data_IF_478355157941
#
_entry.id   IF_478355157941
#
_cell.length_a   1.000
_cell.length_b   1.000
_cell.length_c   1.000
_cell.angle_alpha   90.00
_cell.angle_beta   90.00
_cell.angle_gamma   90.00
#
_symmetry.space_group_name_H-M   'P 1'
#
loop_
_entity.id
_entity.type
_entity.pdbx_description
1 polymer ?
#
# COMPACT_ATOMS: atom_id res chain seq x y z
N UNK A 1 23.69 11.63 -5.73
CA UNK A 1 22.24 11.18 -5.14
C UNK A 1 21.88 9.83 -3.91
N UNK A 2 22.17 10.14 -2.83
CA UNK A 2 21.83 8.72 -2.08
C UNK A 2 20.61 8.16 -2.55
N UNK A 3 20.07 7.24 -3.23
CA UNK A 3 19.12 6.02 -3.24
C UNK A 3 18.74 6.11 -1.84
N UNK A 4 17.38 6.67 -1.32
CA UNK A 4 16.91 6.12 -0.05
C UNK A 4 17.27 4.60 0.51
N UNK A 5 18.09 4.51 0.92
CA UNK A 5 18.45 3.32 1.70
C UNK A 5 17.17 2.84 2.54
N UNK A 6 17.16 1.84 3.07
CA UNK A 6 16.30 1.66 3.97
C UNK A 6 16.58 1.77 5.42
N UNK A 7 16.12 2.85 6.12
CA UNK A 7 16.24 3.05 7.45
C UNK A 7 15.71 2.31 8.55
N UNK A 8 16.26 2.27 9.37
CA UNK A 8 15.97 1.32 10.89
C UNK A 8 15.01 2.64 11.69
N UNK A 9 13.71 2.66 11.34
CA UNK A 9 13.09 3.69 12.19
C UNK A 9 12.57 3.60 13.63
N UNK A 10 12.95 1.92 14.26
CA UNK A 10 12.92 1.88 15.56
C UNK A 10 13.80 2.72 16.21
N UNK A 11 15.25 3.14 15.99
CA UNK A 11 16.37 3.22 16.38
C UNK A 11 16.08 5.29 16.28
N UNK A 12 15.45 5.99 15.42
CA UNK A 12 14.99 6.80 15.11
C UNK A 12 14.24 7.42 16.75
N UNK A 13 13.36 6.11 16.49
CA UNK A 13 12.09 6.83 18.05
C UNK A 13 13.05 6.63 18.98
N UNK A 14 13.95 6.01 19.06
CA UNK A 14 14.47 5.72 20.74
C UNK A 14 15.31 6.81 20.47
N UNK A 15 15.62 7.87 19.61
CA UNK A 15 16.77 8.58 19.39
C UNK A 15 16.03 9.64 20.23
N UNK A 16 16.18 10.09 21.33
CA UNK A 16 15.58 11.09 22.03
C UNK A 16 16.17 12.44 21.87
N UNK A 17 16.04 13.45 21.08
CA UNK A 17 16.74 14.92 21.57
C UNK A 17 18.05 15.02 20.34
N UNK A 18 18.27 14.00 19.66
CA UNK A 18 19.16 14.26 18.39
C UNK A 18 18.57 14.81 17.13
N UNK A 19 19.63 16.20 16.99
CA UNK A 19 19.04 16.80 15.61
C UNK A 19 18.78 16.08 14.27
N UNK A 20 19.18 14.37 14.45
CA UNK A 20 19.54 13.65 13.37
C UNK A 20 17.93 13.69 12.28
N UNK A 21 17.06 13.28 12.84
CA UNK A 21 15.84 13.11 11.76
C UNK A 21 15.48 14.50 11.56
N UNK A 22 15.97 15.51 12.50
CA UNK A 22 15.22 16.68 11.37
C UNK A 22 16.56 17.40 9.95
N UNK A 23 17.59 16.82 10.66
CA UNK A 23 18.47 17.04 9.27
C UNK A 23 18.43 15.94 8.37
N UNK A 24 18.34 14.52 8.54
CA UNK A 24 17.90 14.06 7.66
C UNK A 24 17.10 14.23 6.40
N UNK A 25 15.48 15.04 7.22
CA UNK A 25 14.52 15.85 6.64
C UNK A 25 14.42 16.51 5.79
N UNK A 26 15.64 17.91 6.53
CA UNK A 26 16.14 19.28 5.51
C UNK A 26 16.93 18.85 4.59
N UNK A 27 17.92 17.88 4.29
CA UNK A 27 18.58 18.34 3.69
C UNK A 27 19.03 16.70 2.99
N UNK A 28 18.73 15.47 3.10
CA UNK A 28 19.06 14.21 2.82
C UNK A 28 17.70 13.75 2.08
N UNK A 29 16.76 14.20 2.28
CA UNK A 29 15.39 13.28 1.65
C UNK A 29 14.66 14.45 0.43
N UNK A 30 14.84 13.83 -0.39
CA UNK A 30 14.33 14.54 -1.81
C UNK A 30 13.05 14.43 -2.18
N UNK A 31 12.66 13.69 -1.57
CA UNK A 31 10.61 13.83 -1.73
C UNK A 31 9.73 12.70 -1.13
N UNK A 32 10.68 11.01 -0.87
CA UNK A 32 10.28 9.68 -0.52
C UNK A 32 11.07 9.33 0.14
N UNK A 33 11.07 9.19 1.60
CA UNK A 33 11.56 8.16 2.82
C UNK A 33 11.20 6.56 2.57
N UNK A 34 12.15 5.61 2.59
CA UNK A 34 11.96 3.97 2.64
C UNK A 34 11.55 3.92 3.55
N UNK A 35 11.00 3.02 4.15
CA UNK A 35 10.90 2.57 5.54
C UNK A 35 10.57 0.95 5.03
N UNK A 36 10.95 -0.07 5.95
CA UNK A 36 10.51 -1.77 5.75
C UNK A 36 9.97 -1.83 7.14
N UNK A 37 8.31 -1.61 7.36
CA UNK A 37 7.48 -2.30 8.33
C UNK A 37 7.33 -3.55 7.98
N UNK A 38 7.28 -4.12 7.10
CA UNK A 38 7.05 -5.22 6.10
C UNK A 38 5.90 -6.22 6.23
N UNK A 39 5.26 -6.18 7.82
CA UNK A 39 3.85 -6.33 7.80
C UNK A 39 3.42 -5.98 9.09
N UNK A 40 2.02 -5.92 9.25
CA UNK A 40 1.10 -5.25 10.35
C UNK A 40 0.51 -6.36 11.20
N UNK A 41 0.55 -7.33 11.07
CA UNK A 41 0.10 -8.98 12.18
C UNK A 41 1.65 -8.87 12.53
N UNK A 42 1.64 -8.95 14.29
CA UNK A 42 2.34 -9.06 15.49
C UNK A 42 3.15 -10.44 15.04
N UNK A 43 2.40 -11.68 14.99
CA UNK A 43 3.28 -12.84 14.69
C UNK A 43 4.08 -13.08 13.56
N UNK A 44 3.60 -12.85 12.36
CA UNK A 44 4.59 -12.53 11.54
C UNK A 44 5.72 -12.00 11.88
N UNK A 45 5.53 -10.13 12.24
CA UNK A 45 6.95 -9.55 12.63
C UNK A 45 7.59 -10.07 13.93
N UNK A 46 7.41 -11.00 14.68
CA UNK A 46 7.89 -11.62 15.87
C UNK A 46 8.82 -13.02 14.55
N UNK A 47 8.53 -13.38 14.19
CA UNK A 47 8.82 -14.46 13.24
C UNK A 47 10.50 -13.14 12.19
N UNK A 48 10.09 -12.44 11.50
CA UNK A 48 10.52 -11.44 11.42
C UNK A 48 12.13 -10.95 12.07
N UNK A 49 11.40 -11.15 12.71
CA UNK A 49 12.84 -10.45 13.98
C UNK A 49 12.34 -8.35 13.80
N UNK A 50 11.26 -8.27 13.59
CA UNK A 50 10.58 -7.05 13.54
C UNK A 50 10.14 -6.35 14.48
N UNK A 51 10.35 -5.11 15.15
CA UNK A 51 9.39 -4.49 15.64
C UNK A 51 8.01 -4.44 14.95
N UNK A 52 7.26 -4.46 16.60
CA UNK A 52 5.40 -4.21 16.16
C UNK A 52 5.14 -2.99 15.66
N UNK A 53 3.96 -3.65 14.73
CA UNK A 53 3.29 -2.37 13.99
C UNK A 53 2.97 -0.88 14.48
N UNK A 54 2.85 -1.03 15.86
CA UNK A 54 2.55 0.50 16.65
C UNK A 54 3.55 0.98 16.55
N UNK A 55 4.78 0.70 16.50
CA UNK A 55 5.93 1.17 16.55
C UNK A 55 6.13 2.13 15.19
N UNK A 56 6.44 1.58 13.72
CA UNK A 56 5.61 2.09 12.86
C UNK A 56 4.80 3.36 12.53
N UNK A 57 3.76 3.18 13.24
CA UNK A 57 2.65 3.97 13.32
C UNK A 57 3.48 5.07 14.30
N UNK A 58 3.99 5.09 15.42
CA UNK A 58 4.82 6.12 16.25
C UNK A 58 5.58 6.61 15.74
N UNK A 59 6.22 6.09 14.73
CA UNK A 59 7.43 6.83 13.75
C UNK A 59 7.19 7.84 12.73
N UNK A 60 5.65 7.17 12.10
CA UNK A 60 4.70 7.65 10.95
C UNK A 60 4.49 9.43 11.67
N UNK A 61 3.76 8.95 12.52
CA UNK A 61 3.46 10.13 13.34
C UNK A 61 4.55 11.55 13.60
N UNK A 62 5.40 10.85 14.30
CA UNK A 62 6.95 11.47 14.54
C UNK A 62 7.37 12.33 13.17
N UNK A 63 7.44 11.42 12.06
CA UNK A 63 7.98 12.05 10.63
C UNK A 63 7.07 12.83 10.14
N UNK A 64 6.24 12.47 10.42
CA UNK A 64 4.89 13.95 9.65
C UNK A 64 5.33 15.13 10.54
N UNK A 65 5.31 14.85 11.37
CA UNK A 65 4.93 16.37 12.75
C UNK A 65 6.90 17.15 12.44
N UNK A 66 8.05 16.09 12.03
CA UNK A 66 9.03 16.86 11.78
C UNK A 66 9.15 17.75 10.26
N UNK A 67 8.20 17.10 9.32
CA UNK A 67 8.15 17.30 8.01
C UNK A 67 7.87 18.99 8.52
N UNK A 68 6.33 18.78 8.82
CA UNK A 68 5.79 20.04 9.52
C UNK A 68 6.46 21.18 9.86
N UNK A 69 7.38 21.00 11.08
CA UNK A 69 8.37 21.71 11.64
C UNK A 69 9.55 22.16 10.22
N UNK A 70 9.55 21.29 9.49
CA UNK A 70 10.45 22.01 8.80
C UNK A 70 10.05 22.56 7.10
N UNK A 71 9.18 22.73 7.06
CA UNK A 71 8.19 23.26 5.95
C UNK A 71 8.79 22.28 4.75
N UNK A 72 8.61 20.72 4.87
CA UNK A 72 8.95 20.29 3.93
C UNK A 72 7.57 19.23 3.62
N UNK A 73 7.51 18.87 2.47
CA UNK A 73 5.95 18.20 1.96
C UNK A 73 7.02 17.10 1.23
N UNK A 74 7.50 15.47 2.59
CA UNK A 74 7.94 14.58 1.85
C UNK A 74 7.12 13.29 2.18
N UNK A 75 7.14 12.16 1.78
CA UNK A 75 6.00 11.06 1.82
C UNK A 75 7.22 9.72 2.09
N UNK A 76 6.66 9.19 3.25
CA UNK A 76 6.74 8.03 3.77
C UNK A 76 6.05 6.26 2.68
N UNK A 77 7.44 5.99 2.05
CA UNK A 77 7.00 5.01 1.28
C UNK A 77 7.14 3.60 2.07
N UNK A 78 5.94 2.60 2.85
CA UNK A 78 6.31 1.26 3.32
C UNK A 78 6.75 -0.09 2.29
N UNK A 79 7.93 -0.23 2.58
CA UNK A 79 8.28 -1.67 1.82
C UNK A 79 7.26 -2.53 2.75
N UNK A 80 6.76 -3.78 1.56
CA UNK A 80 5.78 -4.77 2.74
C UNK A 80 5.96 -6.26 1.82
N UNK A 81 6.59 -7.33 2.65
CA UNK A 81 6.57 -8.74 2.14
C UNK A 81 5.95 -9.52 1.93
N UNK A 82 5.51 -10.28 1.36
CA UNK A 82 4.82 -11.14 1.59
C UNK A 82 5.07 -12.73 1.16
N UNK A 83 4.79 -13.93 1.69
CA UNK A 83 4.96 -15.40 1.84
C UNK A 83 6.32 -15.59 2.27
N UNK A 84 6.39 -14.53 3.69
CA UNK A 84 7.16 -14.98 4.82
C UNK A 84 7.12 -16.44 5.40
N UNK A 85 7.90 -16.59 5.98
CA UNK A 85 7.30 -18.04 7.03
C UNK A 85 6.75 -17.36 8.12
N UNK A 86 5.57 -18.31 8.70
CA UNK A 86 4.98 -17.55 9.81
C UNK A 86 3.52 -16.70 9.19
N UNK A 87 3.61 -16.30 7.77
CA UNK A 87 2.63 -15.94 7.17
C UNK A 87 1.61 -16.73 6.59
N UNK A 88 0.52 -16.96 6.86
CA UNK A 88 -0.46 -17.84 6.63
C UNK A 88 -1.21 -16.56 5.42
N UNK A 89 -2.15 -17.13 4.85
CA UNK A 89 -3.47 -16.65 3.87
C UNK A 89 -3.88 -15.77 4.85
N UNK A 90 -4.81 -15.76 5.53
CA UNK A 90 -5.09 -15.15 6.98
C UNK A 90 -4.63 -13.95 7.01
N UNK A 91 -3.46 -13.76 7.71
CA UNK A 91 -2.76 -13.12 7.97
C UNK A 91 -2.40 -12.17 6.28
N UNK A 92 -2.33 -12.73 5.38
CA UNK A 92 -2.00 -11.69 4.09
C UNK A 92 -3.23 -10.79 3.81
N UNK A 93 -4.66 -11.37 4.01
CA UNK A 93 -5.93 -11.21 4.16
C UNK A 93 -5.92 -9.88 5.06
N UNK A 94 -5.50 -9.91 6.51
CA UNK A 94 -5.48 -8.79 7.09
C UNK A 94 -4.80 -7.60 6.97
N UNK A 95 -3.23 -7.69 6.01
CA UNK A 95 -2.27 -6.86 5.86
C UNK A 95 -3.33 -6.64 4.70
N UNK A 96 -4.04 -7.13 3.45
CA UNK A 96 -4.95 -6.43 2.54
C UNK A 96 -5.75 -5.23 2.77
N UNK A 97 -6.94 -6.10 3.92
CA UNK A 97 -7.87 -5.21 5.22
C UNK A 97 -6.73 -3.61 5.65
N UNK A 98 -6.24 -3.64 5.70
CA UNK A 98 -5.32 -2.96 6.52
C UNK A 98 -5.20 -2.15 5.27
N UNK A 99 -3.99 -2.14 4.20
CA UNK A 99 -3.50 -1.58 3.33
C UNK A 99 -4.94 -0.67 2.59
N UNK A 100 -6.35 -1.50 2.29
CA UNK A 100 -7.28 -1.08 1.95
C UNK A 100 -8.09 0.15 3.14
N UNK A 101 -8.25 -0.07 4.29
CA UNK A 101 -8.77 1.15 5.16
C UNK A 101 -7.71 2.44 5.60
N UNK A 102 -6.54 1.96 4.92
CA UNK A 102 -5.35 3.07 4.88
C UNK A 102 -5.43 4.06 3.36
N UNK A 103 -6.22 3.21 2.48
CA UNK A 103 -5.81 3.52 0.99
C UNK A 103 -4.45 3.28 0.54
N UNK A 104 -3.42 3.17 1.13
CA UNK A 104 -2.27 2.70 0.86
C UNK A 104 -2.35 1.95 -0.06
N UNK A 105 -1.65 1.90 -1.27
CA UNK A 105 -1.62 1.06 -2.56
C UNK A 105 -0.04 0.67 -2.87
N UNK A 106 0.49 0.06 -2.65
CA UNK A 106 1.93 -0.79 -2.55
C UNK A 106 1.75 -0.71 -4.37
N UNK A 107 2.65 0.21 -4.99
CA UNK A 107 3.07 -0.55 -6.67
C UNK A 107 3.98 -1.63 -6.48
N UNK A 108 4.79 -1.28 -5.57
CA UNK A 108 5.94 -2.46 -5.34
C UNK A 108 6.24 -3.61 -4.01
N UNK A 109 5.58 -4.70 -4.80
CA UNK A 109 5.49 -5.68 -3.60
C UNK A 109 6.68 -7.03 -3.59
N UNK A 110 7.33 -7.10 -2.45
CA UNK A 110 8.16 -8.59 -2.38
C UNK A 110 7.58 -9.95 -2.04
N UNK A 111 7.69 -10.45 -2.48
CA UNK A 111 7.83 -12.13 -2.01
C UNK A 111 9.14 -12.10 -1.39
N UNK A 112 9.01 -12.90 0.03
CA UNK A 112 10.16 -13.42 0.70
C UNK A 112 10.85 -14.52 -0.20
N UNK A 113 12.33 -14.39 -0.39
CA UNK A 113 13.40 -14.71 -0.84
C UNK A 113 14.15 -15.39 -0.16
N UNK A 114 14.80 -16.77 0.23
CA UNK A 114 15.31 -16.95 1.00
C UNK A 114 16.95 -16.87 1.03
N UNK A 115 17.64 -16.16 1.74
CA UNK A 115 18.57 -15.79 1.64
C UNK A 115 19.79 -16.51 2.14
N UNK A 116 20.76 -17.09 2.32
CA UNK A 116 21.36 -18.07 3.20
C UNK A 116 21.59 -17.64 4.44
N UNK A 117 22.15 -18.07 5.05
CA UNK A 117 22.30 -17.98 6.46
C UNK A 117 21.72 -17.28 7.66
N UNK A 118 19.82 -16.87 7.15
CA UNK A 118 18.92 -16.16 7.82
C UNK A 118 18.37 -17.06 8.44
N UNK A 119 17.64 -16.66 10.15
CA UNK A 119 16.67 -17.46 10.62
C UNK A 119 15.68 -18.11 9.68
N UNK A 120 14.96 -16.88 8.58
CA UNK A 120 14.09 -17.02 7.67
C UNK A 120 14.03 -17.91 6.95
N UNK A 121 15.32 -18.57 6.26
CA UNK A 121 15.83 -19.38 5.31
C UNK A 121 15.54 -20.59 5.68
N UNK A 122 15.97 -20.81 7.44
CA UNK A 122 15.74 -21.85 8.07
C UNK A 122 14.21 -22.39 8.43
N UNK A 123 13.37 -21.22 8.57
CA UNK A 123 11.90 -21.48 8.88
C UNK A 123 11.27 -21.99 7.49
N UNK A 124 11.87 -21.48 6.44
CA UNK A 124 11.01 -21.37 4.78
C UNK A 124 11.04 -23.21 4.64
N UNK A 125 12.44 -23.79 4.47
CA UNK A 125 13.45 -25.28 4.40
C UNK A 125 13.13 -26.41 4.94
N UNK A 126 12.85 -25.68 6.84
CA UNK A 126 12.53 -27.01 7.86
C UNK A 126 10.93 -27.12 8.19
N UNK A 127 10.38 -25.24 8.41
CA UNK A 127 8.99 -25.90 8.59
C UNK A 127 9.16 -25.67 10.22
N UNK A 128 10.78 -25.27 10.70
CA UNK A 128 10.65 -25.23 12.16
C UNK A 128 11.41 -24.00 12.76
N UNK A 129 10.66 -23.33 13.69
CA UNK A 129 11.94 -22.10 14.23
C UNK A 129 13.05 -22.36 14.92
N UNK A 130 13.50 -22.37 14.33
CA UNK A 130 15.21 -22.57 14.96
C UNK A 130 15.76 -22.14 16.13
N UNK A 131 14.60 -20.96 16.95
CA UNK A 131 15.13 -20.37 18.11
C UNK A 131 14.53 -20.89 19.57
N UNK A 132 13.39 -22.16 19.10
CA UNK A 132 12.25 -22.80 20.55
C UNK A 132 12.29 -23.92 19.30
N UNK A 133 12.38 -24.09 18.12
CA UNK A 133 12.53 -25.66 17.57
C UNK A 133 10.77 -25.90 17.47
N UNK A 134 9.64 -24.71 17.67
CA UNK A 134 8.29 -24.91 16.91
C UNK A 134 8.11 -24.86 15.41
N UNK A 135 7.03 -25.47 15.23
CA UNK A 135 6.44 -25.97 14.03
C UNK A 135 6.11 -24.38 13.38
N UNK A 136 6.95 -23.99 12.59
CA UNK A 136 6.27 -22.63 11.26
C UNK A 136 5.82 -22.97 10.10
N UNK A 137 4.42 -22.49 9.96
CA UNK A 137 4.13 -22.91 8.36
C UNK A 137 4.59 -21.43 7.44
N UNK A 138 5.39 -22.34 6.25
CA UNK A 138 5.69 -21.49 5.24
C UNK A 138 5.18 -22.03 4.07
N UNK A 139 5.12 -20.60 3.32
CA UNK A 139 4.23 -21.09 1.96
C UNK A 139 5.20 -20.63 0.98
N UNK A 140 5.71 -22.63 0.61
CA UNK A 140 6.46 -23.11 -0.92
C UNK A 140 6.05 -22.93 -1.96
N UNK A 141 4.74 -23.20 -1.98
CA UNK A 141 4.19 -23.20 -3.61
C UNK A 141 4.02 -21.75 -4.30
N UNK A 142 4.44 -22.19 -5.55
CA UNK A 142 4.31 -20.85 -6.56
C UNK A 142 2.77 -19.82 -6.37
N UNK A 143 1.81 -20.93 -6.57
CA UNK A 143 0.35 -20.26 -6.45
C UNK A 143 0.10 -19.49 -5.22
N UNK A 144 0.57 -20.26 -4.04
CA UNK A 144 0.40 -20.01 -2.82
C UNK A 144 0.83 -18.57 -2.55
N UNK A 145 2.08 -18.01 -3.19
CA UNK A 145 3.12 -17.13 -3.17
C UNK A 145 2.08 -15.62 -3.94
N UNK A 146 1.76 -16.22 -5.04
CA UNK A 146 0.84 -15.93 -6.00
C UNK A 146 -0.60 -15.01 -5.46
N UNK A 147 -1.07 -16.10 -4.82
CA UNK A 147 -1.92 -15.18 -4.25
C UNK A 147 -1.97 -14.57 -3.01
N UNK A 148 -1.17 -14.89 -1.83
CA UNK A 148 -0.75 -13.53 -1.20
C UNK A 148 -0.39 -12.33 -2.03
N UNK A 149 0.68 -12.27 -3.02
CA UNK A 149 0.84 -11.47 -3.32
C UNK A 149 0.27 -10.52 -4.12
N UNK A 150 -0.76 -11.39 -4.67
CA UNK A 150 -2.40 -10.84 -5.21
C UNK A 150 -3.19 -10.21 -3.90
N UNK A 151 -2.96 -10.34 -3.17
CA UNK A 151 -3.48 -9.63 -2.21
C UNK A 151 -3.33 -8.12 -1.90
N UNK A 152 -1.69 -8.27 -1.30
CA UNK A 152 -1.10 -6.78 -1.24
C UNK A 152 -1.56 -5.50 -2.78
N UNK A 153 -1.52 -6.72 -3.63
CA UNK A 153 -1.77 -5.76 -5.07
C UNK A 153 -3.13 -5.63 -5.32
N UNK A 154 -4.33 -5.76 -4.30
CA UNK A 154 -5.74 -6.29 -4.82
C UNK A 154 -6.63 -4.87 -5.73
N UNK A 155 -5.86 -3.81 -5.56
CA UNK A 155 -6.85 -2.62 -6.57
C UNK A 155 -6.31 -2.99 -8.07
N UNK A 156 -5.27 -3.80 -8.48
CA UNK A 156 -4.87 -4.00 -9.57
C UNK A 156 -5.68 -4.81 -10.86
N UNK A 157 -6.50 -4.50 -11.69
CA UNK A 157 -7.48 -5.59 -12.45
C UNK A 157 -7.13 -6.84 -12.33
N UNK A 158 -5.60 -7.01 -13.21
CA UNK A 158 -4.97 -8.41 -13.76
C UNK A 158 -4.98 -9.55 -12.21
N UNK A 159 -4.83 -9.01 -11.57
CA UNK A 159 -5.32 -9.77 -10.14
C UNK A 159 -6.07 -10.21 -9.55
N UNK A 160 -7.29 -9.44 -10.09
CA UNK A 160 -8.81 -9.49 -9.49
C UNK A 160 -9.02 -10.87 -9.45
N UNK A 161 -8.98 -12.20 -10.36
CA UNK A 161 -8.76 -13.57 -10.18
C UNK A 161 -8.38 -14.09 -9.14
N UNK A 162 -7.22 -13.80 -9.10
CA UNK A 162 -6.19 -14.26 -7.67
C UNK A 162 -6.82 -14.10 -6.50
N UNK A 163 -6.78 -12.27 -6.15
CA UNK A 163 -7.55 -12.07 -5.33
C UNK A 163 -8.93 -12.55 -4.50
N UNK A 164 -9.95 -12.98 -5.54
CA UNK A 164 -11.13 -13.43 -5.33
C UNK A 164 -10.64 -15.23 -4.85
N UNK A 165 -10.22 -16.08 -5.46
CA UNK A 165 -9.75 -16.92 -5.25
C UNK A 165 -8.96 -17.04 -3.85
N UNK A 166 -7.97 -16.46 -3.49
CA UNK A 166 -7.40 -16.28 -2.29
C UNK A 166 -8.36 -15.80 -0.80
N UNK A 167 -9.50 -14.58 -1.44
CA UNK A 167 -10.64 -14.53 -0.21
C UNK A 167 -11.35 -15.82 0.17
N UNK A 168 -11.48 -16.69 -0.98
CA UNK A 168 -12.20 -17.66 -1.01
C UNK A 168 -11.90 -18.88 -0.29
N UNK A 169 -10.21 -19.10 -0.53
CA UNK A 169 -9.41 -20.20 0.25
C UNK A 169 -9.28 -19.56 1.77
N UNK A 170 -9.04 -18.39 2.03
CA UNK A 170 -9.41 -17.78 3.67
C UNK A 170 -10.73 -17.44 4.16
N UNK A 171 -11.79 -18.05 3.24
CA UNK A 171 -12.99 -17.96 3.97
C UNK A 171 -13.63 -16.41 4.45
N UNK A 172 -12.91 -16.06 3.74
CA UNK A 172 -13.21 -14.28 3.48
C UNK A 172 -14.13 -13.76 2.47
N UNK A 173 -15.12 -14.41 2.18
CA UNK A 173 -15.85 -13.65 1.05
C UNK A 173 -16.57 -12.37 1.39
N UNK A 174 -16.78 -12.26 2.78
CA UNK A 174 -16.89 -10.98 3.01
C UNK A 174 -16.71 -9.98 2.38
N UNK A 175 -15.46 -9.97 1.83
CA UNK A 175 -14.62 -9.17 1.16
C UNK A 175 -14.89 -8.69 0.04
N UNK A 176 -15.32 -9.47 -1.11
CA UNK A 176 -16.30 -9.52 -2.02
C UNK A 176 -16.95 -8.87 -2.37
N UNK A 177 -17.02 -7.86 -2.88
CA UNK A 177 -19.06 -7.30 -2.93
C UNK A 177 -18.51 -5.92 -3.61
N UNK A 178 -20.19 -4.91 -2.97
CA UNK A 178 -19.28 -3.53 -3.36
C UNK A 178 -19.61 -2.71 -2.08
N UNK A 179 -19.58 -2.94 -0.98
CA UNK A 179 -19.39 -2.41 0.17
C UNK A 179 -18.07 -1.51 0.72
N UNK A 180 -17.85 -1.02 1.39
CA UNK A 180 -17.02 -0.04 1.86
C UNK A 180 -15.47 -0.81 2.43
N UNK A 181 -15.76 -1.59 2.87
CA UNK A 181 -14.71 -2.80 3.41
C UNK A 181 -14.42 -3.97 2.12
N UNK A 182 -14.93 -4.19 1.46
CA UNK A 182 -14.87 -4.88 0.24
C UNK A 182 -13.94 -4.70 -1.06
N UNK A 183 -12.56 -5.62 -0.74
CA UNK A 183 -11.40 -5.56 -1.83
C UNK A 183 -11.63 -5.63 -2.94
N UNK A 184 -12.31 -6.36 -3.33
CA UNK A 184 -13.01 -6.63 -5.11
C UNK A 184 -14.56 -6.74 -5.34
N UNK A 185 -14.57 -6.40 -6.22
CA UNK A 185 -16.27 -6.59 -7.13
C UNK A 185 -16.35 -8.03 -7.20
N UNK A 186 -17.33 -8.92 -7.34
CA UNK A 186 -17.26 -9.78 -7.84
C UNK A 186 -17.07 -10.37 -9.19
N UNK A 187 -17.52 -11.38 -9.83
CA UNK A 187 -17.19 -11.48 -10.99
C UNK A 187 -17.88 -10.79 -12.16
N UNK A 188 -17.53 -9.93 -13.03
CA UNK A 188 -18.58 -9.81 -14.59
C UNK A 188 -19.14 -8.30 -13.92
N UNK A 189 -18.79 -7.80 -12.96
CA UNK A 189 -18.78 -6.25 -13.45
C UNK A 189 -17.57 -5.56 -12.83
N UNK A 190 -16.94 -5.31 -14.52
CA UNK A 190 -15.99 -4.12 -14.58
C UNK A 190 -16.19 -3.09 -14.34
N UNK A 191 -17.32 -2.08 -13.98
CA UNK A 191 -17.28 -1.08 -14.29
C UNK A 191 -16.24 -0.44 -12.93
N UNK A 192 -15.50 0.81 -13.76
CA UNK A 192 -14.86 1.39 -12.72
C UNK A 192 -14.99 1.85 -11.64
N UNK A 193 -14.71 1.73 -10.16
CA UNK A 193 -14.80 2.32 -8.95
C UNK A 193 -15.12 3.95 -9.38
N UNK A 194 -16.35 4.46 -8.71
CA UNK A 194 -16.38 5.83 -8.82
C UNK A 194 -15.58 6.24 -7.56
N UNK A 195 -14.52 6.90 -8.33
CA UNK A 195 -13.90 8.47 -7.54
C UNK A 195 -14.47 8.51 -6.77
N UNK A 196 -14.68 8.98 -5.34
CA UNK A 196 -15.60 9.70 -4.62
C UNK A 196 -15.54 11.21 -4.96
N UNK A 197 -16.84 11.12 -5.99
CA UNK A 197 -17.36 12.64 -6.54
C UNK A 197 -17.51 13.54 -5.31
N UNK A 198 -16.68 14.68 -5.32
CA UNK A 198 -16.64 15.85 -3.91
C UNK A 198 -17.72 16.75 -5.03
N UNK A 199 -18.63 16.89 -4.02
CA UNK A 199 -20.25 17.38 -4.89
C UNK A 199 -20.08 18.86 -5.77
N UNK A 200 -20.67 19.09 -7.06
CA UNK A 200 -20.50 20.00 -7.44
C UNK A 200 -22.16 19.76 -8.13
N UNK A 201 -23.12 21.14 -8.42
CA UNK A 201 -24.34 21.41 -8.20
C UNK A 201 -24.50 20.80 -9.79
N UNK A 202 -25.79 20.67 -10.08
CA UNK A 202 -26.76 19.78 -11.19
C UNK A 202 -26.86 21.65 -11.95
N UNK A 203 -27.08 22.12 -13.33
CA UNK A 203 -27.58 23.00 -14.12
C UNK A 203 -28.31 22.03 -15.06
N UNK A 204 -29.15 22.08 -15.50
CA UNK A 204 -29.76 21.53 -16.45
C UNK A 204 -29.89 22.33 -18.32
N UNK A 205 -29.66 21.29 -19.20
CA UNK A 205 -29.34 22.27 -20.20
C UNK A 205 -30.40 21.66 -21.36
N UNK A 206 -31.02 22.81 -21.88
CA UNK A 206 -31.76 22.92 -23.04
C UNK A 206 -31.51 22.40 -24.32
N UNK A 207 -32.41 21.33 -25.28
CA UNK A 207 -32.21 20.88 -26.69
C UNK A 207 -32.40 22.03 -27.16
N UNK A 208 -31.82 21.80 -28.03
CA UNK A 208 -32.06 21.97 -29.96
C UNK A 208 -31.17 21.42 -30.88
N UNK A 209 -31.48 20.72 -31.70
CA UNK A 209 -31.37 20.39 -33.29
C UNK A 209 -31.20 20.97 -34.22
N UNK A 210 -30.53 20.27 -35.15
CA UNK A 210 -30.31 20.71 -36.52
C UNK A 210 -28.99 20.95 -37.47
N UNK A 211 -28.98 20.16 -38.19
CA UNK A 211 -28.41 20.91 -39.43
C UNK A 211 -27.27 20.46 -40.27
N UNK A 212 -27.49 19.67 -40.95
CA UNK A 212 -26.45 18.59 -42.28
C UNK A 212 -25.43 19.90 -43.19
N UNK A 213 -24.30 19.05 -43.37
CA UNK A 213 -23.56 19.22 -45.13
C UNK A 213 -22.43 19.63 -45.34
N UNK A 214 -21.15 18.79 -45.59
CA UNK A 214 -20.79 19.24 -46.81
C UNK A 214 -19.19 19.60 -46.67
N UNK A 215 -18.15 19.40 -46.94
CA UNK A 215 -17.37 19.22 -48.00
C UNK A 215 -15.58 19.76 -47.14
N UNK A 216 -14.78 19.01 -47.82
CA UNK A 216 -13.42 19.75 -48.04
C UNK A 216 -12.96 20.00 -49.03
N UNK A 217 -11.70 20.49 -49.31
CA UNK A 217 -10.17 20.24 -48.61
C UNK A 217 -9.30 20.99 -48.74
N UNK A 218 -8.06 20.92 -48.23
CA UNK A 218 -6.55 21.01 -48.78
C UNK A 218 -6.28 21.84 -48.15
N UNK A 219 -4.98 22.00 -47.34
CA UNK A 219 -3.93 23.35 -47.84
C UNK A 219 -2.89 23.56 -46.64
N UNK A 220 -2.39 23.15 -45.82
CA UNK A 220 -0.25 23.82 -45.42
C UNK A 220 -0.43 24.44 -44.19
N UNK A 221 0.86 24.50 -44.28
CA UNK A 221 1.57 25.10 -43.23
C UNK A 221 1.62 25.02 -41.86
N UNK A 222 2.71 24.86 -40.84
CA UNK A 222 2.96 25.41 -40.12
C UNK A 222 3.66 26.40 -39.51
N UNK A 223 3.55 27.14 -38.80
CA UNK A 223 4.64 27.44 -38.22
C UNK A 223 4.96 27.21 -35.97
N UNK A 224 5.99 27.00 -35.79
CA UNK A 224 6.24 27.29 -34.64
C UNK A 224 5.90 28.18 -33.49
N UNK A 225 5.83 27.76 -32.51
CA UNK A 225 6.75 28.50 -31.35
C UNK A 225 5.71 28.66 -29.95
N UNK A 226 6.44 27.99 -28.83
CA UNK A 226 6.52 28.57 -27.28
C UNK A 226 5.12 28.73 -26.50
N UNK A 227 4.87 28.01 -25.78
CA UNK A 227 4.15 28.17 -24.09
C UNK A 227 4.45 26.64 -23.47
N UNK A 228 5.30 26.96 -22.48
CA UNK A 228 5.23 26.09 -21.56
C UNK A 228 4.13 26.23 -20.62
N UNK A 229 3.32 25.05 -20.31
CA UNK A 229 2.23 25.14 -19.65
C UNK A 229 3.06 24.26 -18.76
N UNK A 230 3.19 25.01 -16.98
CA UNK A 230 3.23 24.16 -15.80
C UNK A 230 2.31 23.31 -15.99
N UNK A 231 2.57 21.78 -15.23
CA UNK A 231 1.61 21.22 -15.07
C UNK A 231 0.94 21.45 -13.68
N UNK A 232 -0.50 21.38 -13.69
CA UNK A 232 -1.36 22.06 -12.49
C UNK A 232 -0.91 20.83 -11.59
N UNK A 233 -0.71 20.94 -9.99
CA UNK A 233 -0.16 20.20 -9.02
C UNK A 233 -1.63 19.20 -8.90
N UNK A 234 -1.61 18.05 -8.67
CA UNK A 234 -2.99 17.73 -8.52
C UNK A 234 -2.65 17.42 -6.82
N UNK A 235 -3.39 18.17 -6.05
CA UNK A 235 -3.77 17.86 -4.31
C UNK A 235 -4.14 16.78 -4.15
N UNK A 236 -3.57 15.22 -4.17
CA UNK A 236 -4.03 13.93 -3.55
C UNK A 236 -3.61 14.57 -1.86
N UNK A 237 -5.18 14.24 -1.16
CA UNK A 237 -4.89 14.26 0.05
C UNK A 237 -4.64 12.79 0.23
N UNK A 238 -2.86 12.81 1.01
CA UNK A 238 -2.48 11.67 1.47
C UNK A 238 -2.35 11.69 3.15
N UNK A 239 -3.79 11.25 3.32
CA UNK A 239 -3.96 10.98 5.21
C UNK A 239 -3.70 9.88 5.50
N UNK A 240 -3.35 8.68 5.96
CA UNK A 240 -3.17 8.11 6.81
C UNK A 240 -4.55 7.76 7.70
N UNK A 241 -5.82 7.70 7.21
CA UNK A 241 -6.38 7.78 8.63
C UNK A 241 -6.12 6.34 9.62
N UNK A 242 -6.05 6.77 10.69
CA UNK A 242 -6.37 5.80 12.34
C UNK A 242 -7.41 5.43 12.16
N UNK A 243 -7.74 3.45 11.80
CA UNK A 243 -8.75 2.85 11.94
C UNK A 243 -9.27 2.98 13.48
N UNK A 244 -10.33 3.43 13.25
CA UNK A 244 -11.05 2.74 15.00
C UNK A 244 -10.78 2.42 15.58
N UNK A 245 -10.39 2.40 17.24
CA UNK A 245 -10.62 1.02 18.38
C UNK A 245 -11.96 0.30 17.61
N UNK A 246 -12.08 -1.17 17.80
CA UNK A 246 -12.65 -1.73 17.48
C UNK A 246 -12.99 -1.76 19.08
N UNK A 247 -14.16 -1.53 19.46
CA UNK A 247 -14.84 -2.08 20.74
C UNK A 247 -14.52 -3.47 21.57
N UNK A 248 -13.76 -3.52 22.67
CA UNK A 248 -13.57 -4.56 23.31
C UNK A 248 -14.76 -5.59 23.61
N UNK A 249 -15.12 -6.49 23.40
CA UNK A 249 -15.90 -7.11 24.19
C UNK A 249 -16.07 -7.35 25.21
N UNK A 250 -16.54 -6.79 26.34
CA UNK A 250 -16.84 -7.45 28.04
C UNK A 250 -17.13 -8.66 27.58
N UNK A 251 -16.39 -9.75 28.05
CA UNK A 251 -16.76 -11.00 28.32
C UNK A 251 -17.20 -10.80 29.69
N UNK A 252 -18.55 -10.93 30.05
CA UNK A 252 -18.64 -11.82 31.54
C UNK A 252 -18.54 -13.32 31.72
#
# INVERSE_FOLDING_TARGET
>A
MCSSDLIRYDYLLEDKGSPFLSELVKYHISGQLKVAPEHCVAGVLDYMGKPHFDVFEKFWDKYRSVNEKNGREQYLVPYLMSSHPGCTLEDAVQLAEFLHSTGHKPEQVQDFYPTPGTLSTCMYYTGIDPRDMTPVFAETTPHGKELQRALLQWFRPDKKKLVIEALKKAGREDLIGYGPKCLVRPYGDDRAMPHGKSGGGKKPSAAQTGGRRNDAPRGGQSPKNSGADKPKSFKRKSGWAKPKPTAKSKKR
#
